data_IF_715079453572
#
_entry.id   IF_715079453572
#
_cell.length_a   1.000
_cell.length_b   1.000
_cell.length_c   1.000
_cell.angle_alpha   90.00
_cell.angle_beta   90.00
_cell.angle_gamma   90.00
#
_symmetry.space_group_name_H-M   'P 1'
#
loop_
_entity.id
_entity.type
_entity.pdbx_description
1 polymer ?
#
# COMPACT_ATOMS: atom_id res chain seq x y z
N UNK A 1 -1.59 33.12 8.66
CA UNK A 1 0.42 32.33 9.43
C UNK A 1 0.13 30.67 9.43
N UNK A 2 -0.50 30.25 10.48
CA UNK A 2 0.03 29.29 11.13
C UNK A 2 -0.14 28.26 9.48
N UNK A 3 -1.56 28.17 9.44
CA UNK A 3 -1.61 27.06 8.54
C UNK A 3 -1.07 27.00 7.09
N UNK A 4 -0.21 28.41 6.68
CA UNK A 4 0.39 28.05 5.73
C UNK A 4 2.09 27.79 5.95
N UNK A 5 2.31 27.80 6.65
CA UNK A 5 3.20 27.72 7.56
C UNK A 5 3.31 25.90 7.81
N UNK A 6 2.20 25.34 8.16
CA UNK A 6 2.18 23.83 7.98
C UNK A 6 2.35 23.70 7.00
N UNK A 7 1.49 24.04 6.21
CA UNK A 7 1.20 23.34 4.52
C UNK A 7 2.59 23.43 4.04
N UNK A 8 3.80 24.49 4.44
CA UNK A 8 5.09 24.20 3.14
C UNK A 8 5.82 23.45 3.85
N UNK A 9 5.69 23.11 5.17
CA UNK A 9 6.97 22.58 5.64
C UNK A 9 6.62 21.05 6.71
N UNK A 10 5.70 21.17 6.94
CA UNK A 10 5.22 20.02 7.37
C UNK A 10 4.70 18.68 7.09
N UNK A 11 3.80 19.40 5.70
CA UNK A 11 2.73 18.44 4.89
C UNK A 11 3.06 18.77 3.79
N UNK A 12 3.08 17.62 2.79
CA UNK A 12 2.72 17.31 1.27
C UNK A 12 1.48 17.13 0.64
N UNK A 13 1.24 17.09 -0.43
CA UNK A 13 -0.22 16.73 -1.02
C UNK A 13 0.35 15.78 -2.11
N UNK A 14 -0.27 15.31 -2.35
CA UNK A 14 -0.21 14.04 -3.90
C UNK A 14 -2.13 14.46 -4.40
N UNK A 15 -2.34 15.02 -5.58
CA UNK A 15 -3.22 15.31 -5.99
C UNK A 15 -3.94 14.33 -7.03
N UNK A 16 -5.27 13.57 -7.26
CA UNK A 16 -5.50 12.22 -8.28
C UNK A 16 -5.38 13.09 -9.74
N UNK A 17 -5.83 14.32 -10.41
CA UNK A 17 -4.96 14.78 -10.81
C UNK A 17 -3.90 15.69 -10.56
N UNK A 18 -2.40 15.06 -10.71
CA UNK A 18 -1.31 15.29 -10.17
C UNK A 18 -1.00 16.94 -10.53
N UNK A 19 -1.63 17.84 -10.52
CA UNK A 19 -1.48 19.10 -10.04
C UNK A 19 -0.14 20.34 -10.74
N UNK A 20 0.20 19.06 -11.40
CA UNK A 20 1.87 19.51 -12.61
C UNK A 20 1.31 20.97 -13.04
N UNK A 21 2.21 22.00 -13.33
CA UNK A 21 1.96 22.96 -13.82
C UNK A 21 2.81 22.51 -14.64
N UNK A 22 1.85 23.35 -16.43
CA UNK A 22 1.94 22.30 -17.49
C UNK A 22 2.78 23.71 -18.25
N UNK A 23 2.75 24.86 -18.16
CA UNK A 23 4.15 25.90 -18.67
C UNK A 23 5.29 25.51 -17.58
N UNK A 24 5.58 24.74 -16.64
CA UNK A 24 6.52 24.58 -16.18
C UNK A 24 7.62 23.19 -16.93
N UNK A 25 8.42 23.14 -16.40
CA UNK A 25 9.49 21.89 -16.44
C UNK A 25 8.87 20.82 -15.75
N UNK A 26 9.39 19.76 -15.94
CA UNK A 26 9.67 19.03 -14.56
C UNK A 26 10.62 19.08 -13.65
N UNK A 27 11.52 19.56 -13.53
CA UNK A 27 12.62 20.09 -12.81
C UNK A 27 11.93 21.38 -11.80
N UNK A 28 11.54 22.16 -12.35
CA UNK A 28 10.64 23.18 -12.16
C UNK A 28 9.16 23.09 -11.73
N UNK A 29 8.70 21.84 -11.52
CA UNK A 29 7.74 21.29 -10.58
C UNK A 29 8.40 21.05 -9.64
N UNK A 30 9.04 19.95 -9.59
CA UNK A 30 9.59 19.47 -8.40
C UNK A 30 10.64 20.11 -7.35
N UNK A 31 10.84 21.44 -7.95
CA UNK A 31 11.12 22.42 -6.53
C UNK A 31 10.57 23.42 -6.78
N UNK A 32 8.85 23.38 -7.16
CA UNK A 32 7.80 24.59 -6.70
C UNK A 32 7.85 24.71 -5.60
N UNK A 33 7.81 23.38 -4.54
CA UNK A 33 7.75 23.85 -3.25
C UNK A 33 8.69 24.52 -2.39
N UNK A 34 10.27 24.09 -2.99
CA UNK A 34 11.45 24.49 -2.29
C UNK A 34 11.63 26.37 -2.75
N UNK A 35 10.83 26.35 -3.90
CA UNK A 35 10.90 27.73 -4.02
C UNK A 35 9.49 28.38 -3.45
N UNK A 36 8.81 28.10 -2.84
CA UNK A 36 7.78 28.99 -2.14
C UNK A 36 8.56 28.77 -1.42
N UNK A 37 9.00 27.97 -0.53
CA UNK A 37 9.55 28.27 0.88
C UNK A 37 10.75 28.93 0.93
N UNK A 38 11.15 29.26 -0.09
CA UNK A 38 12.27 30.86 -0.64
C UNK A 38 14.03 29.95 -0.45
N UNK A 39 13.53 28.76 -0.66
CA UNK A 39 15.32 27.44 -0.58
C UNK A 39 15.90 28.19 -1.28
N UNK A 40 17.04 28.78 -1.60
CA UNK A 40 18.32 29.22 -1.94
C UNK A 40 18.19 28.26 -3.64
N UNK A 41 18.46 28.90 -4.50
CA UNK A 41 18.19 27.89 -5.94
C UNK A 41 19.57 26.70 -5.83
N UNK A 42 20.95 26.79 -5.72
CA UNK A 42 21.53 26.03 -5.56
C UNK A 42 21.30 25.15 -4.90
N UNK A 43 20.39 24.90 -3.66
CA UNK A 43 19.83 24.19 -2.58
C UNK A 43 19.19 23.42 -3.68
N UNK A 44 18.21 24.08 -4.19
CA UNK A 44 16.77 23.85 -4.72
C UNK A 44 17.23 22.74 -5.49
N UNK A 45 18.13 23.11 -6.44
CA UNK A 45 18.62 22.23 -7.98
C UNK A 45 19.20 21.32 -7.27
N UNK A 46 20.13 21.11 -6.63
CA UNK A 46 20.31 19.64 -5.66
C UNK A 46 19.45 18.74 -5.40
N UNK A 47 18.85 19.85 -4.56
CA UNK A 47 17.43 18.35 -3.91
C UNK A 47 16.37 17.92 -4.89
N UNK A 48 16.35 19.00 -6.28
CA UNK A 48 15.44 18.52 -7.52
C UNK A 48 16.37 17.62 -7.55
N UNK A 49 17.35 17.70 -7.71
CA UNK A 49 18.00 16.58 -8.91
C UNK A 49 18.48 15.12 -8.39
N UNK A 50 18.49 15.04 -6.98
CA UNK A 50 18.45 13.93 -5.62
C UNK A 50 17.03 13.13 -5.91
N UNK A 51 15.80 14.40 -6.24
CA UNK A 51 14.75 13.58 -6.38
C UNK A 51 14.26 13.34 -7.70
N UNK A 52 14.55 13.86 -8.13
CA UNK A 52 14.59 13.04 -9.98
C UNK A 52 15.17 11.85 -10.35
N UNK A 53 16.41 11.89 -9.79
CA UNK A 53 17.25 10.69 -9.62
C UNK A 53 16.00 9.11 -9.23
N UNK A 54 15.76 9.28 -7.72
CA UNK A 54 15.43 8.38 -6.90
C UNK A 54 13.62 8.26 -7.51
N UNK A 55 13.41 8.75 -8.83
CA UNK A 55 12.23 8.46 -9.69
C UNK A 55 12.45 8.13 -10.81
N UNK A 56 13.56 7.87 -11.00
CA UNK A 56 14.12 7.82 -12.55
C UNK A 56 13.56 8.51 -13.77
N UNK A 57 13.81 10.59 -13.30
CA UNK A 57 13.39 10.94 -14.33
C UNK A 57 14.82 12.11 -14.99
N UNK A 58 15.49 12.04 -13.97
CA UNK A 58 16.79 12.87 -14.14
C UNK A 58 16.99 13.32 -15.79
N UNK A 59 16.41 12.26 -16.72
CA UNK A 59 17.18 12.73 -18.11
C UNK A 59 15.93 13.36 -18.54
N UNK A 60 14.75 13.89 -18.04
CA UNK A 60 13.85 14.25 -18.45
C UNK A 60 13.15 15.68 -17.53
N UNK A 61 14.77 15.99 -17.03
CA UNK A 61 14.31 17.55 -15.74
C UNK A 61 14.12 18.49 -16.77
N UNK A 62 14.46 19.19 -17.98
CA UNK A 62 14.30 19.92 -18.58
C UNK A 62 13.39 19.86 -19.51
N UNK A 63 12.62 18.44 -19.76
CA UNK A 63 10.97 18.57 -20.20
C UNK A 63 9.72 19.29 -20.15
N UNK A 64 8.96 19.41 -20.49
CA UNK A 64 7.60 20.24 -20.56
C UNK A 64 6.70 18.83 -19.90
N UNK A 65 6.12 18.96 -18.59
CA UNK A 65 5.58 17.58 -17.95
C UNK A 65 4.44 17.14 -19.07
N UNK A 66 3.77 17.99 -20.21
CA UNK A 66 2.76 17.60 -21.21
C UNK A 66 4.03 16.55 -22.19
N UNK A 67 4.75 16.89 -22.16
CA UNK A 67 5.88 15.82 -23.16
C UNK A 67 5.58 14.45 -22.57
N UNK A 68 5.55 14.15 -21.43
CA UNK A 68 5.65 12.75 -20.55
C UNK A 68 4.48 12.04 -20.27
N UNK A 69 4.36 10.75 -20.42
CA UNK A 69 3.52 9.71 -20.46
C UNK A 69 2.20 9.53 -18.60
N UNK A 70 1.79 9.31 -18.30
CA UNK A 70 0.88 9.56 -17.28
C UNK A 70 1.17 9.08 -16.17
N UNK A 71 2.16 8.14 -16.68
CA UNK A 71 3.28 7.25 -15.58
C UNK A 71 4.02 8.43 -15.03
N UNK A 72 4.85 8.90 -15.96
CA UNK A 72 6.28 9.47 -15.64
C UNK A 72 5.28 11.23 -15.02
N UNK A 73 4.78 11.87 -15.65
CA UNK A 73 4.07 13.00 -14.87
C UNK A 73 3.66 12.06 -13.03
N UNK A 74 2.82 11.15 -12.76
CA UNK A 74 2.75 10.83 -11.76
C UNK A 74 4.26 11.07 -10.78
N UNK A 75 4.90 10.61 -11.13
CA UNK A 75 6.56 10.29 -10.62
C UNK A 75 6.70 11.73 -10.39
N UNK A 76 6.82 12.84 -11.71
CA UNK A 76 6.93 14.04 -11.08
C UNK A 76 5.69 14.64 -9.74
N UNK A 77 4.59 14.60 -9.93
CA UNK A 77 4.31 14.85 -8.71
C UNK A 77 4.87 14.26 -6.93
N UNK A 78 5.04 12.88 -7.30
CA UNK A 78 5.50 11.83 -6.01
C UNK A 78 6.96 13.17 -6.08
N UNK A 79 7.65 12.78 -6.63
CA UNK A 79 8.87 13.38 -6.60
C UNK A 79 8.93 15.35 -6.52
N UNK A 80 8.32 16.14 -6.37
CA UNK A 80 7.76 17.08 -6.22
C UNK A 80 7.07 17.13 -4.04
N UNK A 81 6.37 15.62 -4.04
CA UNK A 81 5.84 15.83 -2.97
C UNK A 81 7.32 15.85 -1.47
N UNK A 82 7.95 15.00 -2.46
CA UNK A 82 9.36 13.92 -1.73
C UNK A 82 9.88 15.66 -1.53
N UNK A 83 10.19 16.31 -2.26
CA UNK A 83 11.37 17.38 -2.47
C UNK A 83 11.33 18.42 -1.36
N UNK A 84 9.81 18.55 -0.67
CA UNK A 84 10.05 19.34 0.63
C UNK A 84 10.49 19.45 1.49
N UNK A 85 10.61 17.33 1.66
CA UNK A 85 11.06 17.24 3.15
C UNK A 85 10.45 16.85 4.40
N UNK A 86 8.91 17.05 3.52
CA UNK A 86 7.57 17.27 4.24
C UNK A 86 7.37 15.88 5.40
N UNK A 87 7.73 16.01 6.63
CA UNK A 87 7.03 14.48 7.50
C UNK A 87 6.05 14.01 7.33
N UNK A 88 4.82 14.58 6.70
CA UNK A 88 3.45 14.13 6.47
C UNK A 88 3.38 14.00 4.77
N UNK A 89 2.65 13.21 3.66
CA UNK A 89 2.43 13.07 2.84
C UNK A 89 0.88 12.75 2.55
N UNK A 90 -0.01 13.92 2.40
CA UNK A 90 -1.49 13.54 2.62
C UNK A 90 -1.61 13.10 0.79
N UNK A 91 -2.06 11.96 0.55
CA UNK A 91 -2.48 11.29 -1.06
C UNK A 91 -3.89 11.00 -1.07
N UNK A 92 -4.64 12.02 -2.25
CA UNK A 92 -5.87 11.84 -2.82
C UNK A 92 -6.20 11.29 -4.14
N UNK A 93 -6.74 9.87 -3.99
CA UNK A 93 -6.66 8.87 -4.81
C UNK A 93 -6.12 8.89 -5.37
N UNK A 94 -4.53 8.61 -5.81
CA UNK A 94 -3.11 9.08 -6.45
C UNK A 94 -3.28 7.99 -7.45
N UNK A 95 -4.13 7.21 -7.24
CA UNK A 95 -3.97 5.81 -8.37
C UNK A 95 -5.52 5.39 -9.40
N UNK A 96 -6.30 6.09 -8.54
CA UNK A 96 -8.03 5.80 -9.08
C UNK A 96 -7.90 6.01 -10.55
N UNK A 97 -6.97 6.76 -11.36
CA UNK A 97 -7.14 7.19 -12.94
C UNK A 97 -6.26 6.03 -13.74
N UNK A 98 -5.77 5.38 -12.71
CA UNK A 98 -4.74 4.53 -13.63
C UNK A 98 -4.87 2.76 -13.84
N UNK A 99 -4.37 2.54 -15.20
CA UNK A 99 -4.54 1.41 -15.13
C UNK A 99 -3.86 0.30 -14.54
N UNK A 100 -4.46 -0.92 -13.89
CA UNK A 100 -4.75 -1.95 -13.10
C UNK A 100 -2.45 -2.39 -12.81
N UNK A 101 -2.11 -2.39 -13.98
CA UNK A 101 -0.87 -2.85 -14.18
C UNK A 101 0.10 -1.47 -13.76
N UNK A 102 0.09 -0.30 -14.12
CA UNK A 102 0.72 0.76 -13.66
C UNK A 102 0.60 1.13 -11.95
N UNK A 103 -0.94 0.93 -11.61
CA UNK A 103 -1.33 1.24 -10.55
C UNK A 103 -0.58 0.23 -9.22
N UNK A 104 -0.43 -1.14 -9.79
CA UNK A 104 0.38 -2.07 -8.89
C UNK A 104 1.58 -1.76 -9.12
N UNK A 105 2.44 -1.18 -9.95
CA UNK A 105 4.01 -0.89 -9.92
C UNK A 105 3.90 0.60 -9.14
N UNK A 106 3.26 1.44 -9.43
CA UNK A 106 3.41 2.71 -8.41
C UNK A 106 3.05 2.30 -6.79
N UNK A 107 2.30 1.44 -6.40
CA UNK A 107 2.31 0.84 -5.45
C UNK A 107 3.61 0.39 -4.77
N UNK A 108 3.68 -0.83 -5.17
CA UNK A 108 5.17 -1.17 -4.41
C UNK A 108 6.34 -0.15 -4.62
N UNK A 109 6.65 0.58 -5.93
CA UNK A 109 7.19 2.04 -6.07
C UNK A 109 7.38 2.70 -4.27
N UNK A 110 5.66 3.26 -3.88
CA UNK A 110 5.26 3.70 -3.38
C UNK A 110 5.75 3.22 -1.77
N UNK A 111 5.48 1.60 -1.66
CA UNK A 111 5.71 0.97 -0.50
C UNK A 111 7.52 0.50 0.12
N UNK A 112 8.54 0.89 -1.15
CA UNK A 112 9.45 1.08 -0.92
C UNK A 112 10.58 2.79 -0.70
N UNK A 113 9.60 3.68 -1.35
CA UNK A 113 9.87 4.69 -0.96
C UNK A 113 9.75 5.07 1.12
N UNK A 114 8.61 4.48 0.88
CA UNK A 114 8.23 4.60 2.49
C UNK A 114 9.11 3.92 3.64
N UNK A 115 9.28 2.40 3.06
CA UNK A 115 10.45 2.32 3.65
C UNK A 115 11.97 2.32 3.97
N UNK A 116 12.48 3.64 2.94
CA UNK A 116 13.83 4.42 2.87
C UNK A 116 13.00 5.80 3.50
N UNK A 117 12.40 6.21 3.30
CA UNK A 117 12.14 7.79 4.30
C UNK A 117 11.60 7.62 5.48
N UNK A 118 10.82 6.23 5.54
CA UNK A 118 9.56 6.56 6.86
C UNK A 118 8.98 7.69 7.40
N UNK A 119 8.27 8.74 6.33
CA UNK A 119 6.99 9.46 6.91
C UNK A 119 6.03 8.77 6.91
N UNK A 120 5.63 9.42 7.58
CA UNK A 120 3.85 9.81 7.71
C UNK A 120 3.08 9.65 6.40
N UNK A 121 2.18 8.69 6.20
CA UNK A 121 1.58 8.63 4.67
C UNK A 121 0.13 8.49 5.35
N UNK A 122 -0.50 9.36 4.68
CA UNK A 122 -2.13 9.47 4.77
C UNK A 122 -2.84 9.64 3.48
N UNK A 123 -3.46 8.15 3.50
CA UNK A 123 -3.52 7.50 1.61
C UNK A 123 -5.29 7.62 1.63
N UNK A 124 -5.84 8.03 0.84
CA UNK A 124 -7.54 8.13 0.47
C UNK A 124 -7.59 7.46 -0.35
N UNK A 125 -8.32 6.23 -0.30
CA UNK A 125 -9.00 5.79 -1.78
C UNK A 125 -10.11 5.12 -1.57
N UNK A 126 -10.79 5.35 -2.35
CA UNK A 126 -12.41 4.13 -2.84
C UNK A 126 -12.21 2.87 -2.80
N UNK A 127 -10.91 2.72 -3.18
CA UNK A 127 -10.51 1.13 -3.28
C UNK A 127 -9.81 -0.15 -2.33
N UNK A 128 -10.42 -0.83 -1.51
CA UNK A 128 -9.95 -1.33 -0.37
C UNK A 128 -9.22 -2.58 -0.85
N UNK A 129 -8.69 -2.53 -1.76
CA UNK A 129 -7.37 -3.55 -2.05
C UNK A 129 -6.22 -3.07 -2.30
N UNK A 130 -6.50 -1.41 -2.36
CA UNK A 130 -4.93 -0.22 -2.52
C UNK A 130 -5.38 -0.32 -0.48
N UNK A 131 -6.40 0.03 0.23
CA UNK A 131 -6.32 -0.18 1.29
C UNK A 131 -5.20 -1.12 2.28
N UNK A 132 -5.39 -1.92 2.06
CA UNK A 132 -5.45 -3.22 2.77
C UNK A 132 -3.78 -3.86 2.04
N UNK A 133 -3.71 -3.24 0.73
CA UNK A 133 -2.52 -3.35 0.17
C UNK A 133 -1.46 -2.53 0.92
N UNK A 134 -1.56 -1.56 1.13
CA UNK A 134 -0.79 -0.30 1.49
C UNK A 134 -0.35 0.15 2.59
N UNK A 135 -1.59 0.03 3.34
CA UNK A 135 -2.19 0.98 5.15
C UNK A 135 -1.47 -0.51 5.67
N UNK A 136 -1.50 0.84 6.77
CA UNK A 136 -0.73 -0.29 7.99
C UNK A 136 -1.77 -0.49 9.09
N UNK A 137 -2.60 0.50 8.61
CA UNK A 137 -3.80 1.54 9.45
C UNK A 137 -5.14 1.45 8.75
N UNK A 138 -6.14 1.12 8.55
CA UNK A 138 -7.29 1.46 7.73
C UNK A 138 -8.22 2.10 8.67
N UNK A 139 -9.00 2.95 7.76
CA UNK A 139 -10.18 3.71 8.36
C UNK A 139 -11.10 4.16 7.39
N UNK A 140 -12.09 2.94 7.99
CA UNK A 140 -13.53 3.16 6.93
C UNK A 140 -14.53 4.47 7.16
N UNK A 141 -14.90 5.17 6.36
CA UNK A 141 -15.69 6.18 6.42
C UNK A 141 -17.09 6.15 5.49
N UNK A 142 -18.09 6.11 6.59
CA UNK A 142 -19.39 6.55 5.83
C UNK A 142 -20.34 7.42 6.22
N UNK A 143 -21.15 8.46 5.58
CA UNK A 143 -21.66 9.78 5.73
C UNK A 143 -20.97 10.85 6.25
N UNK A 144 -19.08 10.69 6.76
CA UNK A 144 -18.51 11.63 6.81
C UNK A 144 -17.82 11.23 8.33
N UNK A 145 -18.40 9.94 8.62
CA UNK A 145 -18.16 9.78 9.88
C UNK A 145 -17.16 8.04 9.81
N UNK A 146 -15.75 8.03 10.96
CA UNK A 146 -15.34 6.84 10.98
C UNK A 146 -16.08 6.00 11.47
N UNK A 147 -16.44 4.93 10.46
CA UNK A 147 -16.84 3.66 11.16
C UNK A 147 -16.43 2.50 12.20
N UNK A 148 -15.06 2.00 11.26
CA UNK A 148 -14.12 1.59 11.95
C UNK A 148 -13.27 1.60 11.76
N UNK A 149 -11.82 1.81 12.75
CA UNK A 149 -10.20 1.75 12.39
C UNK A 149 -10.06 0.66 12.82
N UNK A 150 -8.78 0.31 12.18
CA UNK A 150 -7.85 -0.91 12.75
C UNK A 150 -6.94 -1.42 11.78
N UNK A 151 -6.55 -2.58 12.19
CA UNK A 151 -5.32 -3.72 10.87
C UNK A 151 -6.43 -3.69 9.96
N UNK A 152 -5.65 -4.54 8.98
CA UNK A 152 -6.35 -4.91 7.58
C UNK A 152 -6.76 -6.15 7.99
N UNK A 153 -5.95 -6.91 9.10
CA UNK A 153 -6.68 -7.89 9.58
C UNK A 153 -7.95 -8.13 10.58
N UNK A 154 -8.11 -6.99 11.54
CA UNK A 154 -8.83 -6.84 12.27
C UNK A 154 -10.41 -6.14 11.50
N UNK A 155 -10.24 -5.61 10.08
CA UNK A 155 -11.28 -5.25 9.71
C UNK A 155 -12.05 -6.35 9.08
N UNK A 156 -11.12 -7.27 8.70
CA UNK A 156 -11.49 -8.44 7.47
C UNK A 156 -12.63 -9.33 8.62
N UNK A 157 -11.57 -10.05 9.81
CA UNK A 157 -11.90 -10.52 10.76
C UNK A 157 -12.98 -10.36 11.94
N UNK A 158 -13.18 -9.06 12.09
CA UNK A 158 -14.35 -8.47 13.13
C UNK A 158 -14.73 -7.54 12.58
N UNK A 159 -15.15 -7.38 11.10
CA UNK A 159 -16.66 -5.93 10.51
C UNK A 159 -17.39 -6.02 12.17
N UNK A 160 -17.41 -4.42 12.16
CA UNK A 160 -18.60 -3.63 13.33
C UNK A 160 -19.97 -3.53 13.29
N UNK A 161 -20.20 -3.89 11.57
CA UNK A 161 -21.29 -3.81 11.05
C UNK A 161 -22.07 -4.57 9.41
N UNK A 162 -22.61 -3.68 8.91
CA UNK A 162 -23.35 -4.90 8.24
C UNK A 162 -22.88 -3.87 6.52
N UNK A 163 -22.47 -3.08 6.61
CA UNK A 163 -21.93 -2.16 5.67
C UNK A 163 -20.28 -2.59 5.69
N UNK A 164 -19.40 -2.64 6.82
CA UNK A 164 -18.39 -3.05 6.50
C UNK A 164 -17.93 -4.64 6.34
N UNK A 165 -19.18 -5.34 6.84
CA UNK A 165 -19.10 -6.54 6.25
C UNK A 165 -19.23 -6.70 4.73
N UNK A 166 -20.17 -6.17 4.03
CA UNK A 166 -20.48 -6.03 2.49
C UNK A 166 -19.31 -5.46 1.65
N UNK A 167 -18.57 -4.71 2.48
CA UNK A 167 -17.66 -4.18 1.84
C UNK A 167 -16.40 -5.09 1.57
N UNK A 168 -16.08 -5.54 2.45
CA UNK A 168 -15.24 -6.77 2.97
C UNK A 168 -15.30 -8.16 1.84
N UNK A 169 -16.24 -8.20 1.51
CA UNK A 169 -17.20 -9.42 0.81
C UNK A 169 -16.73 -9.25 -0.77
N UNK A 170 -16.76 -7.85 -1.15
CA UNK A 170 -16.27 -7.39 -2.53
C UNK A 170 -14.87 -7.75 -2.89
N UNK A 171 -14.26 -7.87 -1.88
CA UNK A 171 -12.30 -8.38 -2.49
C UNK A 171 -12.27 -10.13 -2.64
N UNK A 172 -11.20 -10.27 -3.03
CA UNK A 172 -10.06 -11.50 -3.07
C UNK A 172 -9.59 -11.75 -1.46
N UNK A 173 -10.23 -12.78 -0.86
CA UNK A 173 -9.79 -13.17 0.99
C UNK A 173 -8.39 -13.32 0.68
N UNK A 174 -8.03 -14.31 -0.40
CA UNK A 174 -6.71 -15.07 -0.47
C UNK A 174 -5.62 -14.03 -0.41
N UNK A 175 -6.04 -12.70 -0.57
CA UNK A 175 -4.20 -11.91 -0.57
C UNK A 175 -4.13 -11.65 1.36
N UNK A 176 -5.45 -11.70 1.88
CA UNK A 176 -5.19 -11.19 3.27
C UNK A 176 -5.25 -12.13 4.11
N UNK A 177 -5.34 -13.51 3.60
CA UNK A 177 -5.74 -14.43 4.55
C UNK A 177 -3.74 -14.99 5.10
N UNK A 178 -3.90 -15.00 6.41
CA UNK A 178 -2.79 -16.14 6.70
C UNK A 178 -2.87 -17.80 6.97
N UNK A 179 -1.66 -18.48 7.19
CA UNK A 179 -1.75 -19.67 7.49
C UNK A 179 -2.43 -20.32 8.72
N UNK A 180 -2.35 -19.44 9.94
CA UNK A 180 -3.15 -19.51 10.98
C UNK A 180 -4.67 -19.15 10.61
N UNK A 181 -5.32 -18.21 9.89
CA UNK A 181 -6.29 -18.22 9.78
C UNK A 181 -7.48 -19.41 9.03
N UNK A 182 -6.68 -19.73 8.22
CA UNK A 182 -7.08 -20.87 7.69
C UNK A 182 -7.33 -22.56 8.35
N UNK A 183 -5.61 -22.93 8.99
CA UNK A 183 -5.24 -23.63 9.50
C UNK A 183 -6.71 -24.31 10.71
N UNK A 184 -6.18 -25.85 10.26
CA UNK A 184 -6.99 -26.54 11.70
C UNK A 184 -6.08 -26.70 12.68
N UNK A 185 -6.53 -26.38 14.39
CA UNK A 185 -5.96 -26.70 14.78
C UNK A 185 -5.42 -28.20 15.40
N UNK A 186 -4.64 -28.47 15.67
CA UNK A 186 -4.43 -30.09 15.67
C UNK A 186 -4.28 -29.67 17.09
N UNK A 187 -4.35 -31.09 18.26
CA UNK A 187 -4.17 -31.40 19.25
C UNK A 187 -2.96 -32.02 19.22
N UNK A 188 -2.21 -32.40 20.46
CA UNK A 188 -0.68 -32.49 20.57
C UNK A 188 -0.38 -33.92 20.26
N UNK A 189 -0.49 -34.31 19.06
CA UNK A 189 0.07 -35.06 17.56
C UNK A 189 -0.60 -34.67 16.57
N UNK A 190 0.23 -34.36 15.67
CA UNK A 190 0.02 -34.47 13.98
C UNK A 190 -0.01 -35.84 13.59
N UNK A 191 -1.46 -36.44 13.96
CA UNK A 191 -2.00 -38.08 12.61
C UNK A 191 -1.56 -37.85 11.03
N UNK A 192 -1.33 -36.41 10.74
CA UNK A 192 -1.09 -36.20 9.15
C UNK A 192 0.59 -36.08 9.06
N UNK A 193 0.68 -36.96 8.26
CA UNK A 193 2.03 -36.66 7.74
C UNK A 193 2.28 -35.25 6.27
N UNK A 194 3.01 -34.29 7.12
CA UNK A 194 3.13 -33.04 7.09
C UNK A 194 4.38 -33.18 5.57
N UNK A 195 3.74 -32.56 4.73
CA UNK A 195 4.59 -32.59 3.40
C UNK A 195 5.21 -31.00 3.43
N UNK A 196 5.01 -30.11 3.97
CA UNK A 196 5.47 -29.04 4.09
C UNK A 196 5.17 -28.04 5.03
N UNK A 197 6.14 -27.12 5.96
CA UNK A 197 5.66 -26.61 6.51
C UNK A 197 5.94 -24.60 6.31
N UNK A 198 4.66 -24.44 6.88
CA UNK A 198 4.55 -22.98 7.47
C UNK A 198 4.56 -21.84 8.34
N UNK A 199 5.10 -20.62 8.61
CA UNK A 199 4.73 -19.14 9.95
C UNK A 199 2.87 -19.14 10.19
N UNK A 200 2.75 -19.15 10.80
CA UNK A 200 1.25 -19.02 11.01
C UNK A 200 1.31 -17.56 10.61
N UNK A 201 2.25 -16.76 10.48
CA UNK A 201 2.05 -15.21 9.51
C UNK A 201 2.24 -15.23 7.96
N UNK A 202 2.83 -16.98 7.41
CA UNK A 202 2.69 -16.53 6.02
C UNK A 202 1.60 -16.59 5.46
N UNK A 203 1.55 -15.80 4.58
CA UNK A 203 0.42 -15.51 3.43
C UNK A 203 -0.10 -16.73 2.84
N UNK A 204 -1.45 -16.93 2.73
CA UNK A 204 -1.90 -17.75 2.17
C UNK A 204 -1.78 -18.42 1.27
N UNK A 205 -1.65 -17.56 -0.24
CA UNK A 205 -0.33 -17.30 -1.40
C UNK A 205 0.64 -18.75 -1.49
N UNK A 206 1.26 -18.04 -0.06
CA UNK A 206 2.47 -18.63 -0.16
C UNK A 206 2.46 -20.34 0.25
N UNK A 207 1.70 -20.40 1.08
CA UNK A 207 0.84 -22.18 1.58
C UNK A 207 0.56 -22.56 0.39
N UNK A 208 -0.66 -22.03 -0.65
CA UNK A 208 -0.86 -22.62 -1.62
C UNK A 208 0.30 -22.92 -2.89
N UNK A 209 1.47 -21.69 -2.88
CA UNK A 209 2.61 -22.16 -3.52
C UNK A 209 3.32 -23.26 -3.34
N UNK A 210 3.33 -23.47 -1.74
CA UNK A 210 3.98 -24.55 -1.04
C UNK A 210 3.35 -26.15 -1.77
N UNK A 211 2.00 -25.98 -1.58
CA UNK A 211 1.20 -26.90 -1.62
C UNK A 211 1.41 -27.38 -3.37
N UNK A 212 1.73 -26.76 -3.95
CA UNK A 212 1.52 -26.92 -4.98
C UNK A 212 2.90 -27.46 -5.52
N UNK A 213 3.91 -26.72 -4.92
CA UNK A 213 5.20 -27.87 -5.06
C UNK A 213 5.26 -28.88 -4.44
N UNK A 214 4.64 -29.02 -3.39
CA UNK A 214 4.54 -30.41 -2.50
C UNK A 214 3.10 -30.87 -1.98
N UNK A 215 2.38 -31.00 -3.25
CA UNK A 215 1.19 -31.89 -2.87
C UNK A 215 0.86 -32.69 -1.78
N UNK A 216 0.08 -32.12 -0.89
CA UNK A 216 0.04 -32.65 0.57
C UNK A 216 -0.69 -31.90 1.69
N UNK A 217 -0.60 -31.91 3.09
CA UNK A 217 -0.74 -31.04 4.17
C UNK A 217 0.40 -30.58 4.73
N UNK A 218 0.04 -29.17 5.02
CA UNK A 218 1.12 -28.08 5.15
C UNK A 218 0.99 -27.69 6.93
N UNK A 219 2.02 -28.24 6.99
CA UNK A 219 1.99 -27.98 8.95
C UNK A 219 2.36 -26.37 9.00
N UNK A 220 1.71 -25.68 10.11
CA UNK A 220 1.56 -24.28 10.45
C UNK A 220 2.74 -24.91 11.54
N UNK A 221 3.67 -24.52 11.93
CA UNK A 221 4.79 -24.42 12.97
C UNK A 221 5.06 -23.07 13.32
N UNK A 222 5.16 -22.69 14.96
CA UNK A 222 4.78 -21.41 15.63
C UNK A 222 6.01 -22.22 16.28
N UNK A 223 7.07 -21.62 16.88
CA UNK A 223 8.56 -21.16 18.01
C UNK A 223 8.64 -23.12 17.57
N UNK A 224 8.85 -23.63 16.12
CA UNK A 224 9.46 -25.31 16.63
C UNK A 224 8.10 -26.10 16.86
N UNK A 225 6.88 -25.86 17.14
CA UNK A 225 5.70 -26.86 17.47
C UNK A 225 5.06 -26.73 16.60
N UNK A 226 4.39 -27.81 15.88
CA UNK A 226 2.88 -27.30 15.01
C UNK A 226 2.02 -27.34 15.24
N UNK A 227 1.37 -26.11 15.70
CA UNK A 227 0.21 -25.47 16.18
C UNK A 227 -1.18 -26.15 15.17
N UNK A 228 -0.99 -26.43 14.18
CA UNK A 228 -1.98 -26.64 12.88
C UNK A 228 -1.76 -27.66 11.69
N UNK A 229 -2.72 -27.63 11.07
CA UNK A 229 -2.57 -28.17 9.71
C UNK A 229 -3.32 -27.52 8.69
N UNK A 230 -3.18 -27.22 7.63
CA UNK A 230 -3.87 -26.40 6.12
C UNK A 230 -3.73 -27.97 5.05
N UNK A 231 -4.96 -28.26 4.61
CA UNK A 231 -5.23 -29.04 3.70
C UNK A 231 -5.43 -28.08 2.75
N UNK A 232 -5.63 -28.88 1.67
CA UNK A 232 -6.65 -28.19 0.31
C UNK A 232 -8.03 -27.85 0.62
N UNK A 233 -9.13 -29.00 1.48
CA UNK A 233 -10.29 -28.19 1.80
C UNK A 233 -10.43 -27.38 2.96
N UNK A 234 -9.23 -27.55 3.25
CA UNK A 234 -8.77 -26.58 4.43
C UNK A 234 -9.14 -24.92 3.71
N UNK A 235 -8.70 -25.09 3.60
CA UNK A 235 -8.28 -23.74 1.91
C UNK A 235 -9.23 -23.25 1.54
N UNK A 236 -10.05 -24.30 1.13
CA UNK A 236 -11.87 -23.64 0.37
C UNK A 236 -12.39 -23.55 1.26
N UNK A 237 -12.53 -24.53 2.58
CA UNK A 237 -13.42 -23.57 3.63
C UNK A 237 -13.15 -22.23 4.05
N UNK A 238 -11.75 -22.16 4.63
CA UNK A 238 -11.66 -20.68 4.71
C UNK A 238 -11.98 -19.79 3.94
N UNK A 239 -11.53 -20.04 2.60
CA UNK A 239 -12.39 -19.08 1.57
C UNK A 239 -13.55 -18.40 1.60
N UNK A 240 -14.37 -19.81 1.73
CA UNK A 240 -16.15 -20.10 1.80
C UNK A 240 -16.64 -19.90 2.94
N UNK A 241 -16.20 -19.51 4.03
CA UNK A 241 -16.42 -19.14 5.07
C UNK A 241 -16.39 -17.30 5.50
N UNK A 242 -15.90 -16.74 4.74
CA UNK A 242 -15.51 -15.34 4.29
C UNK A 242 -16.29 -14.63 3.66
N UNK A 243 -17.04 -15.54 2.78
CA UNK A 243 -17.88 -15.27 1.56
C UNK A 243 -19.60 -15.08 2.06
N UNK A 244 -19.43 -16.06 3.09
CA UNK A 244 -20.93 -16.56 3.09
C UNK A 244 -21.09 -15.83 4.93
N UNK A 245 -21.30 -14.70 4.94
CA UNK A 245 -22.74 -13.83 5.97
C UNK A 245 -23.34 -12.46 5.50
#
# INVERSE_FOLDING_TARGET
>A
QKLRDLRMHKVSMVFQQFGLLPWRTVAENVGFGLELAGVPEEERKKTVAEQLELVNLAKWADRKVQELSGGMQQRVGLARAFATGAPILLMDEPFSALDPLIRTRLQDELLEFQRRLKKTILFVSHDLDEAFRIGNRIAIMEGGRIVQCGTPQDIVRNPINQYVADFVQNMNPINMLTAADVMRTTGASPTETVSATAMPTARLTEVLDAMTKQPGVVGVVDNGVVVGVISAQDVVTGLTRHRKV
#
